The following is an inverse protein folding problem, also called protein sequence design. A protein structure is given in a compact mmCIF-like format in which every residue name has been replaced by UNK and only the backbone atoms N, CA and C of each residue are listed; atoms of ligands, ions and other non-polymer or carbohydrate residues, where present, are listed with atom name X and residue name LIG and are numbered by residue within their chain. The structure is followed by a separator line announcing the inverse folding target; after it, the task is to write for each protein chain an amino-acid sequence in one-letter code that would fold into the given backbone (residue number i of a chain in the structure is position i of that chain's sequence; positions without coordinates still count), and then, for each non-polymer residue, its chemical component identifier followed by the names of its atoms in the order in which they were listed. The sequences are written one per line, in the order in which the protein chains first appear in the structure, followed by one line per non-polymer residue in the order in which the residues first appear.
data_IF_148889121424
#
_entry.id   IF_148889121424
#
_cell.length_a   1.000
_cell.length_b   1.000
_cell.length_c   1.000
_cell.angle_alpha   90.00
_cell.angle_beta   90.00
_cell.angle_gamma   90.00
#
_symmetry.space_group_name_H-M   'P 1'
#
loop_
_entity.id
_entity.type
_entity.pdbx_description
1 polymer ?
#
# COMPACT_ATOMS: atom_id res chain seq x y z
N UNK A 1 -0.24 0.99 -9.51
CA UNK A 1 -1.48 -0.04 -9.88
C UNK A 1 -0.36 -1.05 -9.81
N UNK A 2 0.54 -1.36 -10.86
CA UNK A 2 1.17 -2.10 -11.03
C UNK A 2 1.61 -3.41 -10.02
N UNK A 3 2.03 -2.64 -8.59
CA UNK A 3 1.93 -3.44 -7.45
C UNK A 3 1.10 -4.15 -7.03
N UNK A 4 0.18 -3.44 -7.12
CA UNK A 4 -1.26 -4.07 -6.64
C UNK A 4 -1.77 -5.26 -7.37
N UNK A 5 -1.56 -5.56 -8.51
CA UNK A 5 -1.59 -6.68 -9.91
C UNK A 5 -0.75 -7.65 -9.74
N UNK A 6 0.80 -7.30 -9.04
CA UNK A 6 1.51 -8.38 -8.34
C UNK A 6 1.65 -8.97 -7.16
N UNK A 7 1.16 -8.05 -6.31
CA UNK A 7 0.14 -9.18 -4.86
C UNK A 7 -0.72 -9.91 -5.32
N UNK A 8 -1.48 -9.06 -6.28
CA UNK A 8 -2.91 -10.47 -6.20
C UNK A 8 -2.42 -11.01 -7.05
N UNK A 9 -1.64 -11.40 -8.15
CA UNK A 9 -1.47 -12.44 -8.98
C UNK A 9 -0.27 -12.98 -8.07
N UNK A 10 0.28 -12.92 -7.35
CA UNK A 10 1.16 -13.51 -6.31
C UNK A 10 -0.09 -14.53 -5.48
N UNK A 11 -0.25 -13.83 -4.65
CA UNK A 11 -1.98 -14.68 -4.07
C UNK A 11 -2.81 -15.70 -4.84
N UNK A 12 -2.85 -15.29 -6.03
CA UNK A 12 -3.11 -16.36 -6.50
C UNK A 12 -2.40 -17.60 -7.04
N UNK A 13 -1.21 -17.31 -7.32
CA UNK A 13 -0.49 -18.52 -7.04
C UNK A 13 0.08 -18.72 -6.31
N UNK A 14 0.32 -18.52 -4.76
CA UNK A 14 -0.30 -19.24 -3.62
C UNK A 14 -1.04 -19.89 -3.58
N UNK A 15 -2.27 -19.78 -3.82
CA UNK A 15 -3.73 -20.33 -3.33
C UNK A 15 -3.86 -21.45 -4.32
N UNK A 16 -3.42 -21.31 -6.36
CA UNK A 16 -3.54 -22.44 -6.59
C UNK A 16 -2.56 -23.65 -6.28
N UNK A 17 -0.93 -23.12 -6.12
CA UNK A 17 0.00 -24.32 -5.15
C UNK A 17 -0.62 -24.91 -4.36
N UNK A 18 -1.29 -24.33 -3.45
CA UNK A 18 -2.22 -24.94 -1.86
C UNK A 18 -3.12 -25.77 -2.61
N UNK A 19 -3.81 -25.33 -3.21
CA UNK A 19 -4.87 -26.42 -3.83
C UNK A 19 -4.31 -27.47 -4.33
N UNK A 20 -3.42 -27.45 -5.28
CA UNK A 20 -2.74 -28.70 -6.27
C UNK A 20 -2.09 -29.65 -5.17
N UNK A 21 -1.01 -28.93 -4.15
CA UNK A 21 -0.55 -29.67 -2.86
C UNK A 21 -1.96 -30.67 -2.05
N UNK A 22 -3.32 -30.44 -2.35
CA UNK A 22 -4.43 -31.03 -1.75
C UNK A 22 -5.04 -30.39 -0.55
N UNK A 23 -4.87 -29.18 -0.73
CA UNK A 23 -5.39 -27.84 0.08
C UNK A 23 -7.21 -27.67 -0.16
N UNK A 24 -7.37 -26.96 0.67
CA UNK A 24 -8.76 -26.38 0.66
C UNK A 24 -9.37 -25.39 0.69
N UNK A 25 -10.04 -24.74 0.10
CA UNK A 25 -10.01 -23.23 -0.25
C UNK A 25 -10.71 -23.09 0.96
N UNK A 26 -11.77 -23.61 2.40
CA UNK A 26 -11.68 -23.31 3.50
C UNK A 26 -10.17 -22.72 3.96
N UNK A 27 -8.88 -23.19 3.78
CA UNK A 27 -7.48 -22.94 4.19
C UNK A 27 -7.49 -21.45 4.14
N UNK A 28 -7.92 -20.96 3.46
CA UNK A 28 -7.50 -19.38 2.49
C UNK A 28 -8.17 -18.11 3.67
N UNK A 29 -8.98 -18.40 5.06
CA UNK A 29 -9.60 -17.77 5.94
C UNK A 29 -8.82 -18.03 6.88
N UNK A 30 -7.86 -18.47 7.45
CA UNK A 30 -7.40 -19.10 8.23
C UNK A 30 -6.42 -18.08 9.03
N UNK A 31 -6.48 -16.94 9.70
CA UNK A 31 -5.49 -16.72 10.18
C UNK A 31 -4.44 -17.02 10.67
N UNK A 32 -3.51 -17.06 10.07
CA UNK A 32 -2.16 -17.47 10.67
C UNK A 32 -0.90 -16.49 9.86
N UNK A 33 -0.48 -15.49 11.02
CA UNK A 33 0.58 -14.54 10.55
C UNK A 33 2.07 -15.31 10.01
N UNK A 34 2.13 -16.86 10.40
CA UNK A 34 3.36 -16.98 9.70
C UNK A 34 3.62 -17.82 8.45
N UNK A 35 1.97 -17.59 7.92
CA UNK A 35 1.68 -18.11 6.43
C UNK A 35 1.39 -17.43 5.33
N UNK A 36 2.56 -17.51 4.82
CA UNK A 36 2.59 -16.44 3.31
C UNK A 36 1.47 -16.28 2.52
N UNK A 37 0.45 -17.10 2.68
CA UNK A 37 -0.98 -16.90 2.16
C UNK A 37 -1.96 -15.62 2.86
N UNK A 38 -2.12 -15.86 3.92
CA UNK A 38 -2.54 -15.01 4.94
C UNK A 38 -2.04 -13.70 4.85
N UNK A 39 -0.77 -13.58 4.87
CA UNK A 39 -0.14 -12.03 4.84
C UNK A 39 -0.14 -11.71 3.36
N UNK A 40 -0.29 -12.18 2.53
CA UNK A 40 -0.41 -11.61 0.78
C UNK A 40 -1.46 -11.32 0.77
N UNK A 41 -2.68 -11.60 1.61
CA UNK A 41 -4.12 -11.81 1.85
C UNK A 41 -3.85 -9.94 2.53
N UNK A 42 -3.37 -9.81 3.65
CA UNK A 42 -3.40 -8.70 4.43
C UNK A 42 -3.01 -7.60 3.75
N UNK A 43 -1.84 -8.01 2.74
CA UNK A 43 -1.36 -6.87 2.22
C UNK A 43 -2.32 -6.21 0.96
N UNK A 44 -3.27 -7.33 0.22
CA UNK A 44 -3.91 -6.61 -0.45
C UNK A 44 -4.92 -6.28 -0.24
N UNK A 45 -5.76 -6.67 1.02
CA UNK A 45 -6.78 -5.41 1.77
C UNK A 45 -6.28 -4.16 2.13
N UNK A 46 -4.93 -3.88 2.63
CA UNK A 46 -4.05 -3.04 3.20
C UNK A 46 -3.97 -1.89 2.27
N UNK A 47 -3.53 -2.56 0.27
CA UNK A 47 -3.49 -2.03 -0.51
C UNK A 47 -5.11 -1.34 -1.04
N UNK A 48 -6.31 -1.88 -0.92
CA UNK A 48 -7.69 -1.19 -1.12
C UNK A 48 -7.40 -0.74 -0.21
N UNK A 49 -7.81 -0.30 0.77
CA UNK A 49 -7.91 0.51 1.66
C UNK A 49 -7.34 1.69 1.67
N UNK A 50 -5.64 1.86 1.70
CA UNK A 50 -5.38 3.53 1.69
C UNK A 50 -4.93 3.88 0.34
N UNK A 51 -5.14 2.82 -0.79
CA UNK A 51 -4.90 3.22 -2.39
C UNK A 51 -6.14 4.74 -2.88
N UNK A 52 -7.02 4.48 -2.64
CA UNK A 52 -7.98 5.54 -2.87
C UNK A 52 -8.03 6.83 -1.96
N UNK A 53 -6.88 6.66 -0.27
CA UNK A 53 -7.38 7.43 0.15
C UNK A 53 -5.87 8.45 -0.56
N UNK A 54 -4.77 7.87 -1.15
CA UNK A 54 -3.51 8.58 -1.71
C UNK A 54 -4.21 9.31 -3.12
N UNK A 55 -4.94 8.37 -4.04
CA UNK A 55 -5.58 8.71 -5.09
C UNK A 55 -6.64 10.17 -4.78
N UNK A 56 -7.81 10.48 -4.03
CA UNK A 56 -7.81 11.24 -3.49
C UNK A 56 -7.19 12.32 -3.74
N UNK A 57 -6.33 12.82 -2.90
CA UNK A 57 -5.28 13.80 -2.48
C UNK A 57 -4.75 14.23 -3.75
N UNK A 58 -4.11 13.54 -4.74
CA UNK A 58 -3.34 13.21 -5.87
C UNK A 58 -4.50 14.30 -6.96
N UNK A 59 -5.25 13.72 -6.83
CA UNK A 59 -6.91 14.22 -7.69
C UNK A 59 -6.64 15.55 -6.72
N UNK A 60 -6.92 15.91 -5.84
CA UNK A 60 -7.37 17.16 -5.83
C UNK A 60 -6.19 18.26 -5.63
N UNK A 61 -4.59 17.88 -5.83
CA UNK A 61 -3.49 18.54 -6.00
C UNK A 61 -3.62 18.93 -7.54
N UNK A 62 -3.72 17.71 -8.65
CA UNK A 62 -4.14 17.52 -9.84
C UNK A 62 -5.26 19.21 -10.23
N UNK A 63 -6.61 18.90 -9.72
CA UNK A 63 -7.57 19.57 -9.84
C UNK A 63 -6.66 21.13 -9.43
N UNK A 64 -6.39 21.40 -8.53
CA UNK A 64 -5.63 22.73 -8.13
C UNK A 64 -4.49 23.43 -8.50
N UNK A 65 -4.51 22.30 -9.59
CA UNK A 65 -2.74 22.79 -10.37
C UNK A 65 -1.68 22.73 -9.61
N UNK A 66 -1.43 22.27 -8.30
CA UNK A 66 -0.51 22.37 -7.28
C UNK A 66 0.58 21.32 -7.73
N UNK A 67 1.89 22.24 -7.67
CA UNK A 67 2.70 21.30 -8.73
C UNK A 67 4.15 21.87 -8.16
N UNK A 68 5.32 20.92 -8.23
CA UNK A 68 6.92 21.56 -8.30
C UNK A 68 7.70 20.48 -7.10
N UNK A 69 8.37 20.68 -6.76
CA UNK A 69 9.75 19.73 -6.16
C UNK A 69 9.23 19.10 -5.09
N UNK A 70 8.67 20.07 -4.47
CA UNK A 70 8.38 19.52 -2.66
C UNK A 70 7.06 18.49 -2.81
N UNK A 71 5.94 18.49 -4.02
CA UNK A 71 5.13 17.72 -3.93
C UNK A 71 5.65 16.35 -4.80
N UNK A 72 6.32 16.52 -6.22
CA UNK A 72 6.95 15.41 -6.01
C UNK A 72 7.92 14.91 -5.70
N UNK A 73 8.46 15.19 -4.58
CA UNK A 73 9.21 14.21 -3.36
C UNK A 73 8.16 14.04 -2.28
N UNK A 74 7.32 14.66 -1.82
CA UNK A 74 6.34 14.06 -0.55
C UNK A 74 5.57 12.40 -1.64
N UNK A 75 5.34 12.63 -2.24
CA UNK A 75 4.85 11.47 -3.89
C UNK A 75 5.70 10.74 -3.41
N UNK A 76 7.00 10.60 -4.43
CA UNK A 76 8.22 10.06 -4.32
C UNK A 76 7.84 9.55 -3.29
N UNK A 77 8.65 9.54 -1.88
CA UNK A 77 8.51 9.26 -0.62
C UNK A 77 7.17 8.37 -0.61
N UNK A 78 6.32 9.21 -0.63
CA UNK A 78 4.74 7.66 0.03
C UNK A 78 4.88 6.84 -1.02
N UNK A 79 5.41 6.48 -1.77
CA UNK A 79 5.06 5.50 -3.21
C UNK A 79 6.53 4.86 -2.46
N UNK A 80 7.64 4.92 -2.04
CA UNK A 80 8.86 4.23 -1.68
C UNK A 80 8.24 3.31 -0.51
N UNK A 81 7.22 4.31 0.86
CA UNK A 81 7.42 3.18 2.09
C UNK A 81 5.84 3.09 1.52
N UNK A 82 5.01 2.90 1.10
CA UNK A 82 4.14 2.20 0.55
C UNK A 82 5.05 0.59 -0.08
N UNK A 83 5.47 0.67 -0.95
CA UNK A 83 6.36 -0.34 -1.08
C UNK A 83 7.15 -1.41 -0.09
N UNK A 84 8.02 -0.83 0.58
CA UNK A 84 8.41 -0.75 1.74
C UNK A 84 7.95 -1.82 2.65
N UNK A 85 6.57 -1.06 3.51
CA UNK A 85 5.65 -1.30 3.80
C UNK A 85 5.01 -2.79 3.83
N UNK A 86 4.43 -3.12 2.32
CA UNK A 86 4.14 -4.07 1.77
C UNK A 86 5.57 -5.32 1.89
N UNK A 87 6.49 -5.15 1.33
CA UNK A 87 7.71 -6.01 1.07
C UNK A 87 7.77 -6.39 2.60
N UNK A 88 8.03 -5.59 3.74
CA UNK A 88 8.17 -5.92 4.96
C UNK A 88 6.64 -6.89 5.83
N UNK A 89 5.73 -6.22 5.26
CA UNK A 89 4.68 -7.45 5.58
C UNK A 89 4.53 -8.52 4.88
N UNK A 90 5.30 -8.98 3.13
CA UNK A 90 4.99 -9.83 2.43
C UNK A 90 6.10 -11.18 3.11
N UNK A 91 7.40 -10.51 3.73
CA UNK A 91 8.59 -11.43 4.26
C UNK A 91 8.63 -11.80 5.44
N UNK A 92 7.78 -10.69 6.56
CA UNK A 92 7.27 -11.42 7.64
C UNK A 92 8.09 -10.48 8.65
N UNK A 93 8.72 -9.81 8.46
CA UNK A 93 10.26 -8.75 9.58
C UNK A 93 9.27 -7.86 10.40
N UNK A 94 10.33 -7.56 10.97
CA UNK A 94 9.90 -6.55 12.32
C UNK A 94 8.72 -5.66 11.65
N UNK A 95 7.20 -6.37 13.03
CA UNK A 95 6.28 -5.19 12.59
C UNK A 95 6.66 -4.26 12.44
N UNK A 96 7.48 -3.15 13.51
CA UNK A 96 7.67 -2.31 13.51
C UNK A 96 8.17 -1.19 12.25
N UNK A 97 8.78 -1.97 11.61
CA UNK A 97 9.14 -0.86 10.19
C UNK A 97 7.84 -0.95 9.83
N UNK A 98 6.79 -1.91 9.54
CA UNK A 98 5.73 -1.41 8.87
C UNK A 98 4.87 -0.58 9.57
N UNK A 99 4.58 0.13 11.00
CA UNK A 99 3.96 0.78 11.53
C UNK A 99 4.77 2.26 11.18
N UNK A 100 6.20 2.05 11.03
CA UNK A 100 6.68 3.48 10.88
C UNK A 100 6.82 4.06 9.45
N UNK A 101 6.72 3.00 8.73
CA UNK A 101 6.42 3.04 7.22
C UNK A 101 5.05 3.64 6.77
N UNK A 102 3.98 3.13 7.39
CA UNK A 102 2.49 3.89 7.75
C UNK A 102 2.42 5.18 8.14
N UNK A 103 3.30 5.42 9.30
CA UNK A 103 3.25 6.44 9.78
C UNK A 103 3.84 7.67 9.18
N UNK A 104 4.86 7.37 8.31
CA UNK A 104 5.43 8.59 6.87
C UNK A 104 4.86 7.98 5.76
N UNK A 105 4.25 7.67 5.28
CA UNK A 105 2.65 7.68 4.43
C UNK A 105 2.03 8.45 4.62
N UNK A 106 1.19 8.25 6.05
CA UNK A 106 0.27 9.21 6.14
C UNK A 106 0.49 10.94 6.62
N UNK A 107 1.89 10.80 6.95
CA UNK A 107 2.78 12.35 7.14
C UNK A 107 2.81 12.86 5.96
N UNK A 108 3.06 12.39 4.75
CA UNK A 108 3.21 12.85 3.77
C UNK A 108 1.70 12.97 2.77
N UNK A 109 0.54 12.40 3.09
CA UNK A 109 -1.06 12.57 2.83
C UNK A 109 -1.54 14.02 3.77
N UNK A 110 -1.02 13.74 4.63
CA UNK A 110 -1.54 15.30 5.45
C UNK A 110 -0.71 16.79 4.98
N UNK A 111 1.02 16.47 5.14
CA UNK A 111 1.66 17.57 4.20
C UNK A 111 0.75 17.90 2.50
N UNK A 112 0.41 16.92 1.95
CA UNK A 112 -0.11 16.92 0.78
C UNK A 112 -1.52 17.92 0.55
N UNK A 113 -2.30 17.43 1.23
CA UNK A 113 -3.34 17.93 1.89
C UNK A 113 -3.55 18.96 2.03
N UNK A 114 -2.65 19.93 3.10
CA UNK A 114 -1.77 20.72 3.68
C UNK A 114 -1.56 21.95 2.40
N UNK A 115 -0.65 21.44 1.32
CA UNK A 115 -0.55 21.80 0.02
C UNK A 115 -1.89 22.53 -0.96
N UNK A 116 -2.36 21.40 -0.97
CA UNK A 116 -3.82 21.16 -1.74
C UNK A 116 -4.66 22.45 -0.95
N UNK A 117 -4.95 22.72 -0.04
CA UNK A 117 -5.47 23.57 0.56
C UNK A 117 -5.24 24.78 0.51
N UNK A 118 -3.66 25.13 1.14
CA UNK A 118 -3.35 26.33 0.95
C UNK A 118 -2.60 26.73 0.20
N UNK A 119 -2.02 26.55 -0.67
CA UNK A 119 -1.16 26.84 -1.90
C UNK A 119 -2.63 27.37 -2.57
N UNK A 120 -1.61 29.28 -2.34
CA UNK A 120 -2.55 30.10 -3.73
C UNK A 120 -1.68 30.33 -4.98
N UNK A 121 -2.36 29.64 -6.10
CA UNK A 121 -2.03 30.40 -7.27
C UNK A 121 -2.19 32.19 -7.41
N UNK A 122 -0.84 32.54 -7.56
CA UNK A 122 -1.11 33.88 -7.81
C UNK A 122 -1.11 34.20 -9.16
#
# INVERSE_FOLDING_TARGET
MLWTIAVVVLLLIVRIRHLAAGGSPKDFGVMDNDNLMWRLFRVQSNLIENLPLYLGVVLLLILRGVTGVIVDGLISVYIIFRLLHSIVHIIGADPRLRIASLAIQFSCLIALIELAIFYRSH
#
